data_IF_550399573729
#
_entry.id   IF_550399573729
#
_cell.length_a   1.000
_cell.length_b   1.000
_cell.length_c   1.000
_cell.angle_alpha   90.00
_cell.angle_beta   90.00
_cell.angle_gamma   90.00
#
_symmetry.space_group_name_H-M   'P 1'
#
loop_
_entity.id
_entity.type
_entity.pdbx_description
1 polymer ?
#
# COMPACT_ATOMS: atom_id res chain seq x y z
N UNK A 1 1.31 -14.66 -20.23
CA UNK A 1 2.16 -13.69 -19.46
C UNK A 1 1.50 -12.41 -19.27
N UNK A 2 0.60 -11.63 -20.02
CA UNK A 2 -0.35 -10.39 -19.52
C UNK A 2 -1.43 -10.89 -19.03
N UNK A 3 -2.11 -12.19 -18.48
CA UNK A 3 -2.80 -12.81 -18.10
C UNK A 3 -2.15 -12.73 -16.14
N UNK A 4 -1.02 -12.99 -16.10
CA UNK A 4 -0.63 -13.11 -14.63
C UNK A 4 0.12 -11.67 -13.88
N UNK A 5 0.17 -11.02 -14.74
CA UNK A 5 0.53 -9.35 -14.94
C UNK A 5 -0.62 -8.94 -14.39
N UNK A 6 -2.00 -9.12 -14.83
CA UNK A 6 -3.08 -8.83 -14.73
C UNK A 6 -3.57 -8.80 -13.09
N UNK A 7 -2.95 -9.81 -12.71
CA UNK A 7 -4.09 -10.69 -11.15
C UNK A 7 -2.72 -9.61 -10.15
N UNK A 8 -1.66 -9.88 -10.39
CA UNK A 8 -0.75 -8.60 -9.29
C UNK A 8 -1.16 -7.51 -8.75
N UNK A 9 -1.93 -6.93 -9.34
CA UNK A 9 -2.03 -5.61 -8.98
C UNK A 9 -3.49 -6.02 -7.75
N UNK A 10 -3.75 -7.02 -7.66
CA UNK A 10 -5.27 -7.00 -7.57
C UNK A 10 -4.75 -8.00 -6.17
N UNK A 11 -3.47 -8.49 -6.38
CA UNK A 11 -3.02 -9.23 -5.18
C UNK A 11 -2.50 -8.71 -4.08
N UNK A 12 -1.83 -7.74 -4.78
CA UNK A 12 -0.95 -6.53 -3.72
C UNK A 12 -2.29 -5.88 -2.79
N UNK A 13 -3.32 -5.54 -3.87
CA UNK A 13 -4.43 -4.63 -3.14
C UNK A 13 -5.40 -5.66 -1.83
N UNK A 14 -5.08 -6.92 -2.28
CA UNK A 14 -6.24 -8.22 -1.41
C UNK A 14 -5.32 -8.29 -0.09
N UNK A 15 -3.89 -8.12 0.30
CA UNK A 15 -3.00 -8.37 1.04
C UNK A 15 -3.24 -6.68 1.58
N UNK A 16 -2.86 -5.82 1.39
CA UNK A 16 -3.58 -4.57 1.80
C UNK A 16 -4.92 -4.68 2.66
N UNK A 17 -5.54 -4.85 2.22
CA UNK A 17 -6.78 -5.41 3.22
C UNK A 17 -6.86 -6.41 3.89
N UNK A 18 -6.05 -7.37 3.86
CA UNK A 18 -5.77 -8.76 4.43
C UNK A 18 -5.01 -7.95 6.13
N UNK A 19 -4.16 -7.47 5.86
CA UNK A 19 -3.62 -6.40 6.82
C UNK A 19 -3.84 -5.74 7.42
N UNK A 20 -5.15 -4.79 6.73
CA UNK A 20 -5.57 -4.15 7.80
C UNK A 20 -6.49 -4.96 8.82
N UNK A 21 -7.56 -5.86 8.01
CA UNK A 21 -7.98 -6.80 8.86
C UNK A 21 -6.96 -7.29 10.21
N UNK A 22 -6.00 -7.79 9.73
CA UNK A 22 -5.21 -8.65 11.00
C UNK A 22 -4.90 -7.20 11.98
N UNK A 23 -4.78 -5.86 11.49
CA UNK A 23 -4.18 -4.90 12.41
C UNK A 23 -5.56 -4.92 13.53
N UNK A 24 -6.80 -4.73 13.16
CA UNK A 24 -8.43 -5.02 13.65
C UNK A 24 -8.16 -5.91 14.45
N UNK A 25 -7.76 -6.95 14.26
CA UNK A 25 -8.22 -8.47 14.89
C UNK A 25 -6.82 -7.95 15.84
N UNK A 26 -6.02 -7.42 16.16
CA UNK A 26 -4.90 -7.58 17.38
C UNK A 26 -3.28 -8.42 16.70
N UNK A 27 -3.24 -9.23 15.29
CA UNK A 27 -2.42 -9.20 14.85
C UNK A 27 -1.57 -8.53 14.26
N UNK A 28 -0.92 -8.13 15.14
CA UNK A 28 0.08 -6.77 14.91
C UNK A 28 1.57 -7.71 13.69
N UNK A 29 1.80 -8.75 14.16
CA UNK A 29 2.63 -9.28 13.54
C UNK A 29 2.39 -9.89 11.99
N UNK A 30 1.16 -10.25 11.92
CA UNK A 30 0.71 -10.66 10.80
C UNK A 30 0.24 -9.81 9.60
N UNK A 31 -0.68 -8.14 10.50
CA UNK A 31 -0.89 -7.09 10.30
C UNK A 31 0.65 -6.79 9.28
N UNK A 32 2.21 -6.57 10.04
CA UNK A 32 3.06 -5.92 9.70
C UNK A 32 3.32 -6.66 8.32
N UNK A 33 3.78 -8.36 8.53
CA UNK A 33 3.96 -8.84 7.47
C UNK A 33 3.18 -8.75 6.35
N UNK A 34 2.01 -8.74 5.94
CA UNK A 34 1.15 -8.62 4.83
C UNK A 34 1.22 -6.90 4.37
N UNK A 35 0.95 -6.25 5.44
CA UNK A 35 1.49 -4.62 5.01
C UNK A 35 2.69 -4.81 3.85
N UNK A 36 4.39 -5.51 4.69
CA UNK A 36 5.24 -5.44 3.67
C UNK A 36 5.14 -5.84 2.29
N UNK A 37 4.73 -7.07 2.40
CA UNK A 37 4.02 -8.39 1.41
C UNK A 37 3.37 -7.38 0.36
N UNK A 38 2.26 -6.30 0.59
CA UNK A 38 1.30 -5.58 -0.21
C UNK A 38 2.06 -4.28 -0.51
N UNK A 39 3.24 -4.04 0.14
CA UNK A 39 3.61 -2.86 -0.11
C UNK A 39 4.84 -2.92 -2.12
N UNK A 40 5.46 -4.17 -1.67
CA UNK A 40 6.53 -4.55 -3.20
C UNK A 40 5.35 -4.37 -4.24
N UNK A 41 4.42 -4.69 -4.25
CA UNK A 41 3.20 -4.64 -5.78
C UNK A 41 2.91 -3.54 -6.24
N UNK A 42 2.35 -2.51 -5.48
CA UNK A 42 2.19 -1.05 -5.77
C UNK A 42 3.54 -0.36 -6.09
N UNK A 43 4.91 -0.86 -5.39
CA UNK A 43 6.30 -0.06 -5.82
C UNK A 43 6.58 -0.24 -7.12
N UNK A 44 6.62 -1.55 -7.51
CA UNK A 44 6.65 -2.12 -8.80
C UNK A 44 6.02 -1.27 -9.82
N UNK A 45 5.03 -0.89 -9.64
CA UNK A 45 3.42 -0.60 -10.68
C UNK A 45 3.43 1.02 -10.81
N UNK A 46 4.17 1.98 -9.79
CA UNK A 46 3.63 3.05 -9.19
C UNK A 46 2.69 3.39 -8.55
N UNK A 47 1.66 2.27 -8.56
CA UNK A 47 0.43 2.37 -7.63
C UNK A 47 0.51 3.26 -5.89
N UNK A 48 1.11 4.37 -6.14
CA UNK A 48 1.22 5.66 -4.90
C UNK A 48 0.65 5.30 -3.65
N UNK A 49 -0.52 5.70 -3.95
CA UNK A 49 -1.79 5.31 -2.91
C UNK A 49 -1.68 4.23 -2.12
N UNK A 50 -2.11 2.82 -2.90
CA UNK A 50 -1.82 1.82 -2.31
C UNK A 50 -0.83 1.75 -1.80
N UNK A 51 0.82 1.68 -2.08
CA UNK A 51 2.12 1.44 -1.24
C UNK A 51 1.98 2.44 0.01
N UNK A 52 1.50 3.96 0.02
CA UNK A 52 1.62 4.65 1.32
C UNK A 52 0.25 4.03 2.26
N UNK A 53 -1.21 3.85 1.97
CA UNK A 53 -1.80 2.72 2.69
C UNK A 53 -1.50 1.26 3.42
N UNK A 54 -0.07 1.11 2.39
CA UNK A 54 0.53 -0.27 2.66
C UNK A 54 1.64 0.42 3.92
N UNK A 55 1.99 0.69 3.23
CA UNK A 55 2.94 1.46 4.67
C UNK A 55 2.95 1.90 5.90
N UNK A 56 1.22 2.71 5.91
CA UNK A 56 0.46 3.27 6.96
C UNK A 56 0.02 2.06 7.83
N UNK A 57 -0.27 1.39 7.33
CA UNK A 57 -1.13 -0.04 8.12
C UNK A 57 0.56 -1.23 8.71
N UNK A 58 1.52 -0.77 7.67
CA UNK A 58 2.80 -1.50 8.82
C UNK A 58 3.11 -0.39 9.64
N UNK A 59 2.98 0.82 9.57
CA UNK A 59 3.74 1.50 10.56
C UNK A 59 2.59 1.48 12.28
N UNK A 60 1.19 0.99 11.84
CA UNK A 60 0.20 0.75 12.96
C UNK A 60 0.53 -0.53 13.55
N UNK A 61 0.72 -1.20 12.40
CA UNK A 61 0.92 -2.61 13.41
C UNK A 61 2.55 -2.65 14.22
N UNK A 62 3.72 -1.52 14.09
CA UNK A 62 4.90 -1.87 14.77
C UNK A 62 5.10 -0.71 15.61
N UNK A 63 4.64 0.20 15.47
CA UNK A 63 4.68 1.41 16.21
C UNK A 63 5.89 2.11 15.48
N UNK A 64 6.28 1.72 14.42
CA UNK A 64 7.60 2.33 13.49
C UNK A 64 6.89 3.58 13.03
N UNK A 65 6.93 5.18 13.36
CA UNK A 65 6.85 5.70 12.19
C UNK A 65 7.69 6.33 11.25
N UNK A 66 8.72 5.05 11.19
CA UNK A 66 10.20 5.61 10.14
C UNK A 66 9.71 6.11 8.55
N UNK A 67 8.33 5.77 8.14
CA UNK A 67 8.02 5.77 6.72
C UNK A 67 7.30 6.88 6.26
N UNK A 68 7.07 7.92 7.54
CA UNK A 68 5.63 9.38 7.35
C UNK A 68 5.94 10.30 6.26
N UNK A 69 7.43 10.58 5.74
CA UNK A 69 7.90 11.28 4.90
C UNK A 69 7.45 10.56 3.53
N UNK A 70 7.58 9.26 3.55
CA UNK A 70 7.52 8.58 2.56
C UNK A 70 6.41 8.63 1.74
N UNK A 71 5.39 8.22 3.02
CA UNK A 71 3.57 8.45 2.75
C UNK A 71 3.32 9.99 2.27
N UNK A 72 3.84 10.73 3.07
CA UNK A 72 3.38 12.27 2.71
C UNK A 72 3.96 12.43 0.88
N UNK A 73 5.32 11.98 0.59
CA UNK A 73 5.40 12.33 -1.28
C UNK A 73 4.58 11.25 -1.66
N UNK A 74 4.11 9.84 -1.10
CA UNK A 74 3.54 9.01 -2.06
C UNK A 74 1.88 9.46 -2.30
N UNK A 75 1.39 10.40 -1.06
CA UNK A 75 0.70 10.75 -1.18
C UNK A 75 -0.11 11.99 -2.09
N UNK A 76 1.01 12.90 -1.97
CA UNK A 76 0.77 14.09 -2.91
C UNK A 76 1.32 13.79 -4.35
N UNK A 77 2.17 12.89 -4.36
CA UNK A 77 2.64 12.19 -5.84
C UNK A 77 0.54 11.54 -6.49
N UNK A 78 0.40 10.87 -5.73
CA UNK A 78 -0.87 10.61 -6.15
C UNK A 78 -2.26 11.65 -6.25
N UNK A 79 -2.29 12.37 -5.48
CA UNK A 79 -3.05 13.18 -5.60
C UNK A 79 -2.89 14.43 -7.07
N UNK A 80 -1.81 14.62 -7.43
CA UNK A 80 -1.13 15.03 -8.31
C UNK A 80 -1.70 14.53 -9.94
N UNK A 81 -1.30 12.85 -9.88
CA UNK A 81 -1.98 12.36 -10.85
C UNK A 81 -3.41 12.14 -11.19
N UNK A 82 -4.46 12.29 -9.57
CA UNK A 82 -5.25 11.96 -10.17
C UNK A 82 -5.67 13.62 -11.09
N UNK A 83 -5.42 14.89 -10.04
CA UNK A 83 -5.70 15.86 -10.74
C UNK A 83 -5.63 16.59 -11.97
N UNK A 84 -4.70 15.84 -12.71
CA UNK A 84 -3.81 15.13 -14.22
C UNK A 84 -5.03 14.76 -14.73
N UNK A 85 -5.20 13.35 -14.07
CA UNK A 85 -6.47 13.02 -15.13
C UNK A 85 -7.87 13.68 -15.12
N UNK A 86 -8.29 14.09 -14.06
CA UNK A 86 -9.40 14.91 -13.97
C UNK A 86 -9.47 15.92 -15.13
N UNK A 87 -8.32 16.62 -15.80
CA UNK A 87 -8.27 17.44 -16.41
C UNK A 87 -8.93 17.34 -18.24
N UNK A 88 -9.06 16.48 -18.28
CA UNK A 88 -9.57 15.49 -19.58
C UNK A 88 -11.05 15.87 -19.83
#
# INVERSE_FOLDING_TARGET
>A
MAREAGYRGFEGMARGVLAAIAARADDRAGAARLALESADIPRERGFNLALAHSLIVHCEATGDAGNGAEVETLLAEAADSFRSSAAW
#
